data_IF_716311308645
#
_entry.id   IF_716311308645
#
_cell.length_a   1.000
_cell.length_b   1.000
_cell.length_c   1.000
_cell.angle_alpha   90.00
_cell.angle_beta   90.00
_cell.angle_gamma   90.00
#
_symmetry.space_group_name_H-M   'P 1'
#
loop_
_entity.id
_entity.type
_entity.pdbx_description
1 polymer ?
#
# COMPACT_ATOMS: atom_id res chain seq x y z
N UNK A 1 -13.53 -3.44 13.99
CA UNK A 1 -14.31 -5.35 15.12
C UNK A 1 -13.23 -6.13 14.47
N UNK A 2 -13.24 -7.24 15.84
CA UNK A 2 -12.47 -7.90 16.07
C UNK A 2 -12.40 -9.12 15.03
N UNK A 3 -11.67 -9.36 13.85
CA UNK A 3 -12.23 -10.40 12.53
C UNK A 3 -12.08 -9.74 11.46
N UNK A 4 -12.58 -8.56 11.28
CA UNK A 4 -12.19 -7.21 10.62
C UNK A 4 -10.78 -7.62 9.39
N UNK A 5 -10.62 -7.91 8.07
CA UNK A 5 -9.47 -7.84 7.87
C UNK A 5 -10.02 -6.92 5.86
N UNK A 6 -8.53 -7.17 5.55
CA UNK A 6 -8.73 -6.88 3.88
C UNK A 6 -7.68 -7.58 2.86
N UNK A 7 -8.55 -8.39 2.42
CA UNK A 7 -7.97 -9.15 1.22
C UNK A 7 -6.84 -8.05 0.22
N UNK A 8 -5.83 -9.06 -0.33
CA UNK A 8 -4.75 -8.41 -0.80
C UNK A 8 -5.16 -7.74 -2.43
N UNK A 9 -4.65 -6.38 -2.15
CA UNK A 9 -5.75 -5.58 -3.53
C UNK A 9 -4.42 -4.29 -3.86
N UNK A 10 -4.93 -3.53 -4.66
CA UNK A 10 -4.10 -2.39 -5.60
C UNK A 10 -5.52 -1.47 -5.63
N UNK A 11 -4.89 -0.13 -5.70
CA UNK A 11 -6.32 0.67 -6.04
C UNK A 11 -5.69 1.24 -7.80
N UNK A 12 -6.59 1.37 -8.62
CA UNK A 12 -6.30 1.50 -10.11
C UNK A 12 -7.40 3.29 -10.17
N UNK A 13 -6.61 3.86 -10.89
CA UNK A 13 -6.73 5.30 -11.58
C UNK A 13 -6.22 6.75 -10.10
N UNK A 14 -5.46 5.90 -9.40
CA UNK A 14 -4.41 7.19 -8.21
C UNK A 14 -2.98 6.55 -7.94
N UNK A 15 -2.83 7.74 -7.99
CA UNK A 15 -0.88 8.03 -7.82
C UNK A 15 -0.56 7.30 -6.26
N UNK A 16 -0.89 8.07 -5.89
CA UNK A 16 -0.91 7.22 -4.15
C UNK A 16 -1.85 7.12 -3.24
N UNK A 17 -2.39 6.10 -2.73
CA UNK A 17 -2.98 5.80 -1.77
C UNK A 17 -2.53 6.31 -0.48
N UNK A 18 -3.55 6.08 0.84
CA UNK A 18 -2.97 6.48 2.00
C UNK A 18 -4.03 6.49 2.84
N UNK A 19 -3.85 6.03 4.41
CA UNK A 19 -4.58 5.65 5.09
C UNK A 19 -3.82 6.34 6.63
N UNK A 20 -4.97 7.24 7.02
CA UNK A 20 -4.67 7.68 8.68
C UNK A 20 -5.38 7.42 9.10
N UNK A 21 -4.82 7.00 10.74
CA UNK A 21 -5.13 6.20 11.66
C UNK A 21 -5.46 7.36 12.87
N UNK A 22 -6.73 7.56 13.29
CA UNK A 22 -7.76 8.46 14.12
C UNK A 22 -7.82 7.59 15.50
N UNK A 23 -8.00 6.52 15.72
CA UNK A 23 -8.39 5.77 16.91
C UNK A 23 -7.74 3.92 16.11
N UNK A 24 -6.74 3.39 17.15
CA UNK A 24 -6.19 2.32 16.97
C UNK A 24 -5.83 2.00 18.09
N UNK A 25 -6.12 0.54 18.66
CA UNK A 25 -5.33 -0.21 20.02
C UNK A 25 -3.93 -1.41 19.30
N UNK A 26 -3.53 -1.86 20.19
CA UNK A 26 -2.43 -2.85 19.90
C UNK A 26 -3.68 -4.20 19.46
N UNK A 27 -2.76 -4.53 18.48
CA UNK A 27 -3.13 -6.39 17.34
C UNK A 27 -4.69 -5.14 16.91
N UNK A 28 -5.28 -4.50 16.10
CA UNK A 28 -5.83 -4.08 15.22
C UNK A 28 -5.99 -3.96 13.86
N UNK A 29 -5.19 -5.21 13.52
CA UNK A 29 -4.80 -5.59 12.34
C UNK A 29 -3.66 -4.38 11.59
N UNK A 30 -2.39 -4.39 11.37
CA UNK A 30 -1.42 -4.29 10.44
C UNK A 30 -1.93 -4.18 8.86
N UNK A 31 -1.28 -2.96 8.70
CA UNK A 31 -1.27 -2.64 6.95
C UNK A 31 -0.17 -3.63 6.78
N UNK A 32 -0.27 -4.64 5.69
CA UNK A 32 1.30 -5.74 5.10
C UNK A 32 0.89 -5.30 3.69
N UNK A 33 2.30 -4.87 3.38
CA UNK A 33 2.38 -4.36 1.74
C UNK A 33 3.22 -6.00 1.35
N UNK A 34 2.56 -6.13 0.08
CA UNK A 34 3.28 -7.36 -0.49
C UNK A 34 4.75 -6.68 -1.45
N UNK A 35 5.58 -7.66 -1.49
CA UNK A 35 6.08 -7.40 -2.62
C UNK A 35 5.68 -8.26 -3.94
N UNK A 36 5.61 -7.42 -4.85
CA UNK A 36 4.49 -8.37 -6.11
C UNK A 36 5.62 -9.09 -6.84
N UNK A 37 5.90 -10.07 -6.72
CA UNK A 37 6.74 -11.07 -7.80
C UNK A 37 6.35 -10.52 -9.53
N UNK A 38 7.71 -9.60 -9.77
CA UNK A 38 7.44 -9.09 -10.94
C UNK A 38 7.54 -10.12 -12.17
N UNK A 39 6.69 -10.55 -12.70
CA UNK A 39 6.83 -11.95 -13.68
C UNK A 39 7.70 -11.26 -14.97
N UNK A 40 8.07 -9.94 -15.42
CA UNK A 40 8.82 -9.18 -16.30
C UNK A 40 10.14 -9.87 -16.79
N UNK A 41 10.75 -10.80 -15.78
CA UNK A 41 11.70 -11.27 -16.34
C UNK A 41 11.48 -12.42 -16.54
N UNK A 42 10.95 -13.15 -17.81
CA UNK A 42 10.82 -14.34 -18.29
C UNK A 42 12.34 -14.80 -18.51
N UNK A 43 13.24 -14.43 -18.40
CA UNK A 43 14.87 -14.36 -19.01
C UNK A 43 15.52 -14.97 -17.39
N UNK A 44 14.93 -14.51 -16.02
CA UNK A 44 15.50 -14.78 -15.00
C UNK A 44 15.34 -15.84 -14.25
N UNK A 45 16.02 -16.74 -13.87
CA UNK A 45 15.85 -18.09 -13.25
C UNK A 45 14.97 -16.99 -11.87
N UNK A 46 14.23 -18.00 -11.49
CA UNK A 46 13.35 -17.25 -10.20
C UNK A 46 14.61 -18.44 -9.06
N UNK A 47 15.55 -17.69 -8.75
CA UNK A 47 16.30 -18.81 -7.92
C UNK A 47 16.14 -17.83 -6.47
N UNK A 48 14.95 -19.05 -5.94
CA UNK A 48 14.67 -18.49 -4.84
C UNK A 48 15.91 -18.60 -3.43
N UNK A 49 16.49 -17.42 -2.69
CA UNK A 49 17.55 -17.53 -2.20
C UNK A 49 16.87 -17.55 -0.54
N UNK A 50 16.46 -19.12 -0.14
CA UNK A 50 16.16 -18.95 1.48
C UNK A 50 17.08 -17.99 2.51
N UNK A 51 16.29 -16.67 3.40
CA UNK A 51 16.97 -16.33 4.25
C UNK A 51 17.64 -16.84 4.71
N UNK A 52 19.33 -16.84 5.01
CA UNK A 52 19.68 -17.26 6.44
C UNK A 52 19.40 -16.45 7.04
N UNK A 53 18.54 -16.52 8.23
CA UNK A 53 18.14 -16.01 9.64
C UNK A 53 17.59 -14.73 9.44
N UNK A 54 16.75 -14.76 10.45
CA UNK A 54 16.53 -13.73 11.36
C UNK A 54 16.86 -12.42 11.65
N UNK A 55 17.23 -11.74 10.03
CA UNK A 55 17.61 -10.63 9.55
C UNK A 55 16.61 -10.20 8.73
N UNK A 56 15.17 -9.91 8.87
CA UNK A 56 14.41 -9.83 7.88
C UNK A 56 14.40 -8.01 7.93
N UNK A 57 14.04 -7.50 7.13
CA UNK A 57 14.17 -6.23 6.69
C UNK A 57 13.16 -6.13 5.45
N UNK A 58 12.84 -4.33 4.88
CA UNK A 58 12.04 -4.12 4.41
C UNK A 58 12.68 -4.59 2.53
N UNK A 59 14.04 -4.29 2.51
CA UNK A 59 14.65 -4.89 0.98
C UNK A 59 14.80 -6.49 0.88
N UNK A 60 14.79 -7.69 2.21
CA UNK A 60 15.12 -9.10 2.10
C UNK A 60 13.13 -9.49 1.94
N UNK A 61 12.65 -9.51 2.32
CA UNK A 61 11.24 -9.32 2.60
C UNK A 61 10.73 -9.49 2.00
N UNK A 62 9.22 -10.82 1.50
CA UNK A 62 8.47 -11.29 0.50
C UNK A 62 7.43 -10.01 0.89
N UNK A 63 6.85 -9.56 1.85
CA UNK A 63 5.52 -8.46 2.75
C UNK A 63 6.71 -8.47 3.66
N UNK A 64 5.75 -6.37 4.45
CA UNK A 64 6.76 -5.84 5.05
C UNK A 64 5.40 -5.37 5.64
N UNK A 65 4.57 -5.56 6.97
CA UNK A 65 3.76 -5.27 8.10
C UNK A 65 4.12 -4.16 8.78
N UNK A 66 3.38 -2.95 8.76
CA UNK A 66 3.11 -1.83 9.67
C UNK A 66 2.04 -1.94 10.59
N UNK A 67 2.42 -1.91 11.86
CA UNK A 67 1.24 -1.83 13.07
C UNK A 67 0.62 -0.63 13.09
N UNK A 68 -0.63 -0.09 13.18
CA UNK A 68 -1.49 1.22 13.26
C UNK A 68 -0.83 1.84 14.54
N UNK A 69 -0.73 3.04 14.28
CA UNK A 69 -0.79 4.13 15.78
C UNK A 69 -1.53 5.11 15.82
N UNK A 70 -2.28 5.69 16.76
CA UNK A 70 -2.72 6.70 16.64
C UNK A 70 -2.20 7.68 15.74
N UNK A 71 -2.78 8.61 15.27
CA UNK A 71 -2.31 9.98 14.33
C UNK A 71 -1.06 9.69 13.42
N UNK A 72 -0.69 8.08 13.49
CA UNK A 72 -0.20 8.07 12.21
C UNK A 72 -0.97 7.72 10.60
N UNK A 73 0.05 8.69 9.94
CA UNK A 73 -0.47 8.77 8.29
C UNK A 73 0.50 6.97 7.84
N UNK A 74 0.01 6.66 6.48
CA UNK A 74 0.51 5.83 5.80
C UNK A 74 0.63 6.27 4.13
N UNK A 75 1.63 6.76 3.70
CA UNK A 75 0.93 7.29 2.18
C UNK A 75 2.08 5.92 1.44
N UNK A 76 1.32 5.38 0.23
CA UNK A 76 2.27 4.58 -0.65
C UNK A 76 1.73 4.42 -2.00
N UNK A 77 2.66 4.21 -2.86
CA UNK A 77 2.05 4.52 -4.31
C UNK A 77 0.95 3.20 -4.49
N UNK A 78 0.05 3.50 -5.09
CA UNK A 78 -1.61 3.22 -5.33
C UNK A 78 -1.65 1.95 -5.95
N UNK A 79 -0.16 1.76 -6.77
CA UNK A 79 0.06 0.33 -7.73
C UNK A 79 0.65 -1.01 -6.58
N UNK A 80 1.01 -0.16 -5.39
CA UNK A 80 1.52 -1.24 -4.49
C UNK A 80 0.99 -2.11 -4.21
N UNK A 81 0.66 -3.44 -4.00
CA UNK A 81 -0.50 -4.66 -3.50
C UNK A 81 0.19 -4.52 -1.88
N UNK A 82 -1.35 -4.49 -1.58
CA UNK A 82 -1.60 -4.62 0.32
C UNK A 82 -2.83 -4.71 0.58
N UNK A 83 -2.61 -5.43 2.26
CA UNK A 83 -3.65 -6.17 2.51
C UNK A 83 -4.07 -5.69 4.13
N UNK A 84 -4.91 -5.52 4.74
CA UNK A 84 -5.17 -5.55 6.61
C UNK A 84 -4.96 -7.13 7.23
N UNK A 85 -4.00 -7.18 7.77
CA UNK A 85 -4.78 -8.16 9.09
C UNK A 85 -5.91 -8.71 9.84
N UNK A 86 -6.17 -9.29 9.57
CA UNK A 86 -7.31 -10.05 10.62
C UNK A 86 -6.79 -9.20 12.24
N UNK A 87 -8.09 -8.20 12.60
CA UNK A 87 -8.14 -7.22 13.87
C UNK A 87 -8.41 -8.68 15.00
N UNK A 88 -7.25 -8.57 16.01
CA UNK A 88 -7.22 -9.25 17.35
C UNK A 88 -7.84 -8.52 18.42
N UNK A 89 -8.01 -6.86 18.13
CA UNK A 89 -8.88 -6.31 19.58
C UNK A 89 -10.18 -6.27 19.47
N UNK A 90 -10.74 -5.99 20.62
CA UNK A 90 -11.97 -5.87 20.80
C UNK A 90 -12.51 -4.37 20.38
N UNK A 91 -11.50 -3.64 20.76
CA UNK A 91 -11.80 -1.99 20.25
C UNK A 91 -11.87 -1.92 19.06
N UNK A 92 -12.81 -0.73 18.64
CA UNK A 92 -12.86 -0.39 17.27
C UNK A 92 -12.03 0.44 16.50
N UNK A 93 -11.54 0.21 15.84
CA UNK A 93 -10.28 1.07 14.73
C UNK A 93 -11.03 2.30 13.61
N UNK A 94 -10.87 3.23 14.06
CA UNK A 94 -11.51 4.58 12.89
C UNK A 94 -9.91 4.85 12.43
N UNK A 95 -10.23 4.30 10.82
CA UNK A 95 -9.23 5.10 10.28
C UNK A 95 -10.02 5.94 8.63
N UNK A 96 -9.21 7.07 8.02
CA UNK A 96 -9.85 7.71 6.93
C UNK A 96 -8.95 7.20 5.75
N UNK A 97 -9.65 6.28 4.84
CA UNK A 97 -8.64 5.87 3.62
C UNK A 97 -9.14 6.63 2.39
N UNK A 98 -7.42 7.58 1.22
CA UNK A 98 -8.14 8.20 0.63
C UNK A 98 -7.21 8.20 -0.48
N UNK A 99 -7.38 8.05 -1.51
CA UNK A 99 -6.65 8.35 -2.91
C UNK A 99 -6.40 9.89 -3.46
N UNK A 100 -5.16 9.72 -3.93
CA UNK A 100 -4.48 11.31 -4.53
C UNK A 100 -4.42 10.93 -5.38
N UNK A 101 -4.50 11.80 -6.42
CA UNK A 101 -4.54 12.34 -7.77
C UNK A 101 -3.90 13.38 -8.07
N UNK A 102 -3.09 13.71 -8.95
CA UNK A 102 -2.06 14.47 -9.70
C UNK A 102 -3.22 15.68 -11.08
N UNK A 103 -2.98 16.98 -10.49
CA UNK A 103 -3.59 17.46 -11.97
C UNK A 103 -2.82 18.80 -12.64
N UNK A 104 -2.75 18.73 -13.48
CA UNK A 104 -1.92 19.99 -14.96
C UNK A 104 -1.23 19.39 -15.66
N UNK A 105 -0.50 19.83 -15.94
CA UNK A 105 0.38 19.48 -17.15
C UNK A 105 1.43 19.05 -16.68
N UNK A 106 1.81 17.97 -17.00
CA UNK A 106 3.15 17.14 -16.69
C UNK A 106 3.83 17.17 -17.79
N UNK A 107 5.62 17.42 -17.70
CA UNK A 107 6.51 17.31 -18.51
C UNK A 107 6.29 18.28 -19.16
N UNK A 108 7.41 19.62 -19.05
CA UNK A 108 7.22 20.33 -20.02
C UNK A 108 8.76 20.30 -21.33
N UNK A 109 9.36 18.96 -20.85
CA UNK A 109 10.21 18.48 -21.98
C UNK A 109 10.55 17.71 -23.64
N UNK A 110 8.94 18.01 -23.66
CA UNK A 110 8.17 17.10 -25.03
C UNK A 110 8.48 15.71 -25.35
N UNK A 111 8.49 15.19 -24.24
CA UNK A 111 8.52 13.56 -24.73
C UNK A 111 7.30 12.50 -23.82
N UNK A 112 6.11 13.37 -23.10
CA UNK A 112 5.35 13.03 -22.78
C UNK A 112 4.34 14.08 -22.35
N UNK A 113 3.60 14.50 -22.96
CA UNK A 113 1.95 15.34 -22.07
C UNK A 113 1.23 14.78 -21.59
N UNK A 114 1.09 14.32 -20.57
CA UNK A 114 -0.30 13.89 -19.85
C UNK A 114 -1.30 15.06 -19.58
N UNK A 115 -1.78 15.55 -19.85
CA UNK A 115 -2.99 16.54 -19.89
C UNK A 115 -4.10 16.05 -18.59
N UNK A 116 -4.28 15.88 -17.57
CA UNK A 116 -5.20 15.50 -16.33
C UNK A 116 -5.92 16.35 -16.49
N UNK A 117 -7.24 16.70 -16.96
CA UNK A 117 -8.39 17.11 -16.81
C UNK A 117 -9.07 17.22 -15.83
N UNK A 118 -9.59 18.81 -14.85
CA UNK A 118 -10.60 17.95 -13.63
C UNK A 118 -11.93 17.76 -14.49
N UNK A 119 -12.21 16.40 -14.53
CA UNK A 119 -13.34 16.34 -15.04
C UNK A 119 -14.42 16.72 -13.71
N UNK A 120 -14.99 17.96 -13.95
CA UNK A 120 -15.37 18.45 -13.18
C UNK A 120 -17.27 18.74 -13.54
N UNK A 121 -17.66 18.08 -14.70
CA UNK A 121 -18.96 17.34 -15.01
C UNK A 121 -19.42 16.30 -15.19
N UNK A 122 -20.14 16.15 -13.72
CA UNK A 122 -20.90 15.05 -14.05
C UNK A 122 -22.26 15.52 -12.48
#
# INVERSE_FOLDING_TARGET
IKGDESGAHTHSGSMFSAVYYLQTEQDSGEIVFHKEKTNYNVLTPTVNVPYKNKNFNICNSEAFAIPPQNNMMVIFPSTLSHSVNPSKSNTERYCIAFNLFAFGKFDQGGRSQLGLQNITNI
#
